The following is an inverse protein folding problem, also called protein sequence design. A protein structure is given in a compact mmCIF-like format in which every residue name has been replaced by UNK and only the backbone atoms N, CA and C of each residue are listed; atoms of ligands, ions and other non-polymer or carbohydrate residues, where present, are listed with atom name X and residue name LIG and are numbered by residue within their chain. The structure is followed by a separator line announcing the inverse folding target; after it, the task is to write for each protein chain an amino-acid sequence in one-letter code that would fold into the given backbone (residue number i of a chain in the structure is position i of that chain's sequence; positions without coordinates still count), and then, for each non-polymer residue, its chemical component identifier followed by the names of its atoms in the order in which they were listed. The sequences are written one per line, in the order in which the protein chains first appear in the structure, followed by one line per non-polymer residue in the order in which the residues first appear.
data_IF_487768727566
#
_entry.id   IF_487768727566
#
_cell.length_a   1.000
_cell.length_b   1.000
_cell.length_c   1.000
_cell.angle_alpha   90.00
_cell.angle_beta   90.00
_cell.angle_gamma   90.00
#
_symmetry.space_group_name_H-M   'P 1'
#
loop_
_entity.id
_entity.type
_entity.pdbx_description
1 polymer ?
#
# COMPACT_ATOMS: atom_id res chain seq x y z
N UNK A 1 2.18 17.96 -36.23
CA UNK A 1 1.81 17.41 -35.10
C UNK A 1 0.59 17.09 -34.88
N UNK A 2 -0.15 15.68 -34.59
CA UNK A 2 -1.37 15.68 -34.52
C UNK A 2 -1.94 15.31 -33.36
N UNK A 3 -2.86 15.62 -32.92
CA UNK A 3 -3.64 15.71 -31.15
C UNK A 3 -4.42 14.77 -31.63
N UNK A 4 -4.04 13.40 -30.71
CA UNK A 4 -4.61 12.11 -30.74
C UNK A 4 -5.57 12.02 -29.79
N UNK A 5 -6.62 13.27 -29.35
CA UNK A 5 -7.83 13.16 -28.49
C UNK A 5 -8.75 12.00 -28.76
N UNK A 6 -8.12 10.87 -27.83
CA UNK A 6 -9.07 9.47 -28.09
C UNK A 6 -10.35 10.25 -27.22
N UNK A 7 -11.39 10.22 -27.92
CA UNK A 7 -12.86 9.88 -27.79
C UNK A 7 -12.74 8.98 -26.74
N UNK A 8 -13.10 8.74 -25.40
CA UNK A 8 -13.44 7.72 -24.40
C UNK A 8 -15.10 7.72 -24.94
N UNK A 9 -15.55 7.00 -25.74
CA UNK A 9 -16.95 6.62 -25.57
C UNK A 9 -18.04 6.38 -24.30
N UNK A 10 -18.91 7.07 -23.90
CA UNK A 10 -19.85 7.33 -23.32
C UNK A 10 -19.99 5.61 -22.19
N UNK A 11 -20.20 4.60 -22.91
CA UNK A 11 -20.51 3.34 -22.92
C UNK A 11 -18.89 2.82 -22.23
N UNK A 12 -18.27 3.65 -22.56
CA UNK A 12 -16.88 2.84 -21.57
C UNK A 12 -16.48 3.20 -20.49
N UNK A 13 -17.52 4.74 -20.49
CA UNK A 13 -17.66 5.17 -19.17
C UNK A 13 -18.24 4.88 -18.35
N UNK A 14 -19.67 4.31 -18.68
CA UNK A 14 -20.69 3.69 -17.75
C UNK A 14 -19.81 2.39 -16.97
N UNK A 15 -19.27 1.89 -18.10
CA UNK A 15 -18.55 0.55 -17.54
C UNK A 15 -17.80 0.52 -16.74
N UNK A 16 -16.77 1.42 -16.70
CA UNK A 16 -15.38 2.24 -15.71
C UNK A 16 -16.59 2.29 -14.18
N UNK A 17 -17.49 3.21 -14.54
CA UNK A 17 -17.71 3.37 -13.25
C UNK A 17 -18.36 2.40 -12.67
N UNK A 18 -19.49 1.58 -13.36
CA UNK A 18 -20.27 0.25 -12.74
C UNK A 18 -19.06 -0.80 -11.97
N UNK A 19 -17.57 -0.76 -12.91
CA UNK A 19 -16.19 -2.16 -12.24
C UNK A 19 -16.03 -0.98 -11.17
N UNK A 20 -15.86 0.36 -11.24
CA UNK A 20 -15.18 0.68 -10.02
C UNK A 20 -16.14 0.42 -8.65
N UNK A 21 -17.61 0.81 -8.76
CA UNK A 21 -18.74 0.74 -7.50
C UNK A 21 -18.69 -0.66 -7.27
N UNK A 22 -18.84 -1.76 -8.32
CA UNK A 22 -18.94 -2.88 -7.93
C UNK A 22 -17.43 -3.77 -7.02
N UNK A 23 -16.32 -3.13 -7.37
CA UNK A 23 -14.85 -3.74 -6.70
C UNK A 23 -14.88 -2.82 -5.06
N UNK A 24 -15.57 -1.64 -5.04
CA UNK A 24 -16.46 -0.85 -3.76
C UNK A 24 -17.01 -1.49 -2.76
N UNK A 25 -18.38 -2.17 -3.49
CA UNK A 25 -19.32 -2.84 -2.88
C UNK A 25 -18.87 -3.88 -2.24
N UNK A 26 -17.68 -4.87 -3.10
CA UNK A 26 -17.64 -6.02 -2.94
C UNK A 26 -16.29 -5.91 -1.67
N UNK A 27 -15.24 -5.28 -1.70
CA UNK A 27 -14.67 -4.31 -0.61
C UNK A 27 -15.60 -4.26 0.47
N UNK A 28 -16.41 -3.70 0.67
CA UNK A 28 -17.66 -3.34 2.26
C UNK A 28 -18.07 -4.29 2.26
N UNK A 29 -18.83 -5.02 1.90
CA UNK A 29 -18.68 -6.65 1.86
C UNK A 29 -17.90 -7.03 2.53
N UNK A 30 -16.59 -7.82 2.15
CA UNK A 30 -15.52 -8.31 2.86
C UNK A 30 -14.97 -7.74 4.17
N UNK A 31 -15.37 -6.27 4.32
CA UNK A 31 -15.01 -5.54 5.51
C UNK A 31 -15.74 -6.07 6.57
N UNK A 32 -17.30 -5.96 6.07
CA UNK A 32 -18.39 -6.61 7.02
C UNK A 32 -18.59 -7.96 7.27
N UNK A 33 -17.85 -8.93 6.62
CA UNK A 33 -17.34 -10.46 6.65
C UNK A 33 -16.57 -10.38 8.12
N UNK A 34 -15.52 -9.86 8.21
CA UNK A 34 -14.52 -9.92 9.26
C UNK A 34 -13.48 -8.82 9.03
N UNK A 35 -13.72 -7.76 10.19
CA UNK A 35 -13.13 -6.32 9.80
C UNK A 35 -11.77 -6.57 10.92
N UNK A 36 -11.20 -7.88 11.51
CA UNK A 36 -10.50 -7.78 12.54
C UNK A 36 -9.47 -8.63 11.76
N UNK A 37 -9.71 -9.87 10.70
CA UNK A 37 -8.35 -10.51 9.52
C UNK A 37 -7.55 -9.07 9.22
N UNK A 38 -6.49 -9.03 9.41
CA UNK A 38 -5.94 -8.20 8.88
C UNK A 38 -5.59 -8.57 7.11
N UNK A 39 -5.21 -9.95 6.87
CA UNK A 39 -5.42 -9.85 5.34
C UNK A 39 -6.24 -9.60 4.95
N UNK A 40 -7.72 -9.37 5.25
CA UNK A 40 -8.70 -9.31 4.48
C UNK A 40 -8.38 -7.55 4.36
N UNK A 41 -8.30 -6.89 5.44
CA UNK A 41 -8.25 -5.74 5.78
C UNK A 41 -7.02 -4.91 4.58
N UNK A 42 -5.95 -5.70 4.46
CA UNK A 42 -4.61 -5.35 3.80
C UNK A 42 -5.22 -5.30 2.24
N UNK A 43 -6.32 -6.27 2.21
CA UNK A 43 -6.26 -6.48 0.42
C UNK A 43 -7.63 -5.51 -0.07
N UNK A 44 -8.40 -5.61 0.81
CA UNK A 44 -9.74 -4.33 0.69
C UNK A 44 -8.71 -2.86 0.64
N UNK A 45 -7.83 -2.89 1.53
CA UNK A 45 -6.96 -1.39 1.37
C UNK A 45 -6.55 -1.45 0.30
N UNK A 46 -5.71 -2.10 -0.79
CA UNK A 46 -4.91 -2.26 -1.83
C UNK A 46 -6.28 -1.76 -2.86
N UNK A 47 -7.40 -2.80 -3.18
CA UNK A 47 -8.12 -2.69 -3.87
C UNK A 47 -8.80 -0.99 -3.98
N UNK A 48 -9.40 -0.48 -2.52
CA UNK A 48 -9.76 0.55 -2.46
C UNK A 48 -8.80 1.84 -3.20
N UNK A 49 -7.13 2.09 -2.57
CA UNK A 49 -6.24 2.53 -3.25
C UNK A 49 -6.35 2.57 -5.32
N UNK A 50 -6.52 1.26 -5.54
CA UNK A 50 -6.42 1.01 -7.05
C UNK A 50 -7.95 1.82 -7.15
N UNK A 51 -8.83 1.45 -7.10
CA UNK A 51 -9.96 2.46 -6.94
C UNK A 51 -10.02 4.25 -6.98
N UNK A 52 -9.19 4.62 -5.93
CA UNK A 52 -8.90 6.02 -5.97
C UNK A 52 -8.05 6.68 -7.24
N UNK A 53 -6.65 5.68 -7.34
CA UNK A 53 -5.91 6.30 -8.51
C UNK A 53 -6.23 6.19 -9.93
N UNK A 54 -7.42 5.10 -9.96
CA UNK A 54 -8.14 5.20 -11.40
C UNK A 54 -9.28 6.04 -11.78
N UNK A 55 -9.44 6.37 -11.05
CA UNK A 55 -10.58 7.81 -10.39
C UNK A 55 -10.16 8.72 -10.92
N UNK A 56 -9.05 9.20 -10.36
CA UNK A 56 -8.13 10.14 -10.05
C UNK A 56 -7.55 10.46 -11.75
N UNK A 57 -7.03 9.53 -12.23
CA UNK A 57 -6.68 9.17 -13.43
C UNK A 57 -7.55 10.31 -14.76
N UNK A 58 -8.80 9.95 -14.28
CA UNK A 58 -10.06 10.08 -15.45
C UNK A 58 -11.15 11.63 -14.60
N UNK A 59 -10.86 11.72 -13.46
CA UNK A 59 -11.60 12.67 -12.75
C UNK A 59 -11.53 13.53 -13.66
N UNK A 60 -10.05 14.40 -13.88
CA UNK A 60 -9.68 15.74 -14.62
C UNK A 60 -10.32 15.86 -16.02
N UNK A 61 -10.86 14.80 -16.50
CA UNK A 61 -12.39 14.25 -18.16
C UNK A 61 -13.68 14.72 -17.51
N UNK A 62 -13.53 13.95 -15.85
CA UNK A 62 -15.39 14.10 -15.52
C UNK A 62 -15.05 14.10 -14.37
N UNK A 63 -15.81 15.35 -14.10
CA UNK A 63 -16.44 15.66 -12.89
C UNK A 63 -17.19 14.71 -11.83
N UNK A 64 -17.88 14.10 -12.48
CA UNK A 64 -18.94 12.78 -11.85
C UNK A 64 -18.31 11.99 -11.05
N UNK A 65 -16.90 11.64 -11.12
CA UNK A 65 -16.33 10.89 -10.23
C UNK A 65 -15.56 11.64 -9.15
N UNK A 66 -16.13 12.28 -8.52
CA UNK A 66 -15.41 12.80 -7.64
C UNK A 66 -15.85 12.42 -6.36
N UNK A 67 -17.40 12.47 -6.58
CA UNK A 67 -18.33 11.76 -5.55
C UNK A 67 -17.81 10.51 -5.11
N UNK A 68 -18.05 9.53 -5.91
CA UNK A 68 -17.05 8.35 -5.51
C UNK A 68 -15.60 8.18 -5.01
N UNK A 69 -15.00 9.50 -5.69
CA UNK A 69 -13.06 9.56 -5.10
C UNK A 69 -13.53 9.96 -3.70
N UNK A 70 -14.25 11.02 -3.46
CA UNK A 70 -14.20 11.35 -1.90
C UNK A 70 -14.73 10.24 -1.34
N UNK A 71 -15.81 9.30 -1.77
CA UNK A 71 -16.44 8.42 -0.72
C UNK A 71 -15.09 7.27 -0.54
N UNK A 72 -14.52 6.57 -1.80
CA UNK A 72 -13.48 5.51 -1.50
C UNK A 72 -12.27 6.15 -0.37
N UNK A 73 -12.00 7.61 -0.97
CA UNK A 73 -11.11 8.32 0.45
C UNK A 73 -11.12 7.77 2.00
N UNK A 74 -12.56 8.90 1.89
CA UNK A 74 -12.79 8.35 3.47
C UNK A 74 -13.45 7.05 3.89
N UNK A 75 -13.65 5.95 2.87
CA UNK A 75 -13.23 4.55 3.26
C UNK A 75 -12.03 4.04 3.68
N UNK A 76 -10.78 4.45 3.17
CA UNK A 76 -9.45 4.47 3.42
C UNK A 76 -9.06 5.23 4.45
N UNK A 77 -9.27 6.64 5.21
CA UNK A 77 -9.32 6.88 6.10
C UNK A 77 -9.46 6.52 7.28
N UNK A 78 -11.27 5.27 7.46
CA UNK A 78 -11.17 4.61 8.31
C UNK A 78 -10.76 3.28 8.72
N UNK A 79 -10.18 2.99 7.46
CA UNK A 79 -9.40 1.85 7.21
C UNK A 79 -8.19 2.10 7.93
N UNK A 80 -8.14 2.65 7.64
CA UNK A 80 -6.66 3.34 8.41
C UNK A 80 -6.36 3.73 9.98
N UNK A 81 -7.92 4.20 10.53
CA UNK A 81 -7.79 4.04 11.70
C UNK A 81 -7.96 3.36 12.75
N UNK A 82 -8.86 2.08 11.52
CA UNK A 82 -8.95 0.80 11.97
C UNK A 82 -7.65 0.44 13.01
N UNK A 83 -6.78 0.18 11.69
CA UNK A 83 -5.18 -0.55 11.77
C UNK A 83 -4.75 -0.01 12.63
N UNK A 84 -4.47 1.49 13.37
CA UNK A 84 -4.01 2.07 14.40
C UNK A 84 -4.85 1.67 15.63
N UNK A 85 -5.98 1.48 15.40
CA UNK A 85 -6.33 0.78 17.21
C UNK A 85 -6.03 -0.52 17.36
N UNK A 86 -5.67 -1.75 16.10
CA UNK A 86 -5.36 -2.69 16.22
C UNK A 86 -4.25 -3.32 16.59
N UNK A 87 -3.40 -2.10 16.45
CA UNK A 87 -2.00 -2.62 16.79
C UNK A 87 -1.19 -2.05 17.11
N UNK A 88 -1.32 -1.87 18.41
CA UNK A 88 -0.53 -0.78 19.14
C UNK A 88 0.95 -1.01 20.02
N UNK A 89 1.09 -2.32 19.08
CA UNK A 89 2.28 -2.51 19.82
C UNK A 89 3.76 -3.36 18.66
N UNK A 90 3.21 -2.89 16.98
CA UNK A 90 3.73 -3.39 16.25
C UNK A 90 4.29 -2.36 14.70
N UNK A 91 4.99 -2.18 14.59
CA UNK A 91 5.47 -1.13 13.60
C UNK A 91 5.58 -1.35 12.16
N UNK A 92 4.62 -1.31 11.72
CA UNK A 92 4.55 -0.64 9.94
C UNK A 92 4.97 0.13 9.52
N UNK A 93 6.06 0.20 8.11
CA UNK A 93 6.27 0.81 7.56
C UNK A 93 5.23 1.20 6.41
N UNK A 94 4.84 2.75 6.60
CA UNK A 94 4.22 3.68 5.62
C UNK A 94 4.26 3.28 4.17
N UNK A 95 2.70 3.38 3.87
CA UNK A 95 2.89 2.93 1.65
C UNK A 95 3.48 4.51 1.47
N UNK A 96 4.02 4.74 0.35
CA UNK A 96 4.40 5.53 -0.49
C UNK A 96 4.08 5.33 -2.31
N UNK A 97 2.97 5.77 -2.47
CA UNK A 97 2.48 6.08 -3.70
C UNK A 97 2.52 7.20 -4.47
N UNK A 98 3.71 6.76 -5.23
CA UNK A 98 4.14 7.94 -6.22
C UNK A 98 3.41 8.29 -7.13
N UNK A 99 2.32 7.82 -7.29
CA UNK A 99 1.06 8.35 -8.78
C UNK A 99 0.88 7.15 -9.72
N UNK A 100 2.46 6.77 -10.00
CA UNK A 100 2.43 5.62 -11.11
C UNK A 100 2.43 4.30 -11.03
N UNK A 101 1.46 3.40 -12.01
CA UNK A 101 1.17 2.25 -11.61
C UNK A 101 2.19 1.46 -11.18
N UNK A 102 1.59 0.62 -10.41
CA UNK A 102 2.47 -0.53 -9.23
C UNK A 102 1.90 -0.58 -8.06
N UNK A 103 2.17 -1.41 -7.45
CA UNK A 103 2.35 -2.04 -5.87
C UNK A 103 2.93 -0.76 -5.02
N UNK A 104 2.36 -0.17 -4.11
CA UNK A 104 2.73 0.83 -3.51
C UNK A 104 4.27 0.47 -2.87
N UNK A 105 5.54 1.20 -2.81
CA UNK A 105 6.41 0.49 -1.94
C UNK A 105 6.21 0.77 -0.57
N UNK A 106 6.95 0.05 0.07
CA UNK A 106 6.97 0.02 1.65
C UNK A 106 7.83 1.37 2.12
N UNK A 107 7.59 2.31 2.48
CA UNK A 107 8.38 3.17 2.93
C UNK A 107 9.25 3.28 3.83
N UNK A 108 10.23 2.64 3.59
CA UNK A 108 11.51 2.06 4.96
C UNK A 108 12.58 2.98 4.01
N UNK A 109 12.57 3.99 4.85
CA UNK A 109 13.40 4.78 4.82
C UNK A 109 15.32 4.65 4.90
N UNK A 110 16.22 5.30 4.32
CA UNK A 110 17.28 5.10 4.45
C UNK A 110 18.12 4.65 5.90
N UNK A 111 17.27 6.09 7.08
CA UNK A 111 17.81 6.41 8.17
C UNK A 111 17.60 5.05 8.93
N UNK A 112 16.26 4.78 9.03
CA UNK A 112 15.77 3.75 10.10
C UNK A 112 16.61 2.22 9.71
N UNK A 113 17.02 2.11 8.27
CA UNK A 113 17.69 0.75 8.04
C UNK A 113 19.08 1.02 8.83
N UNK A 114 19.83 2.22 8.63
CA UNK A 114 21.02 2.51 9.48
C UNK A 114 20.74 2.43 11.08
N UNK A 115 19.85 3.11 11.25
CA UNK A 115 19.63 2.94 12.99
C UNK A 115 19.15 1.61 13.13
N UNK A 116 18.79 0.98 13.06
CA UNK A 116 18.57 -0.95 13.31
C UNK A 116 19.85 -1.06 12.83
N UNK A 117 20.65 -1.65 11.92
CA UNK A 117 22.41 -1.90 11.99
C UNK A 117 23.07 -1.30 12.87
N UNK A 118 23.29 -0.08 13.21
CA UNK A 118 24.11 0.66 13.66
C UNK A 118 24.15 -0.01 15.57
N UNK A 119 22.38 -0.15 15.61
CA UNK A 119 21.94 -0.91 17.10
C UNK A 119 22.40 -2.72 17.08
N UNK A 120 23.00 -3.09 15.90
CA UNK A 120 23.53 -4.59 15.86
C UNK A 120 22.69 -5.54 15.39
N UNK A 121 21.04 -5.05 14.54
CA UNK A 121 20.12 -5.95 14.04
C UNK A 121 20.49 -6.46 13.19
N UNK A 122 20.60 -7.94 12.99
CA UNK A 122 20.56 -8.59 11.63
C UNK A 122 19.85 -8.09 10.66
N UNK A 123 19.49 -8.38 9.20
CA UNK A 123 18.79 -8.25 8.33
C UNK A 123 17.62 -9.16 8.19
N UNK A 124 17.63 -10.35 9.20
CA UNK A 124 15.93 -11.25 9.23
C UNK A 124 15.68 -10.69 10.97
N UNK A 125 15.78 -10.10 11.60
CA UNK A 125 16.02 -9.18 12.82
C UNK A 125 14.80 -8.44 12.59
N UNK A 126 15.40 -7.09 11.04
CA UNK A 126 15.02 -6.18 10.96
C UNK A 126 13.78 -6.09 10.15
N UNK A 127 13.76 -7.51 9.02
CA UNK A 127 12.49 -8.02 8.85
C UNK A 127 11.34 -8.05 9.18
N UNK A 128 11.50 -8.92 10.80
CA UNK A 128 10.82 -9.06 11.62
C UNK A 128 9.81 -7.80 12.59
N UNK A 129 10.90 -6.92 12.95
CA UNK A 129 10.48 -5.91 13.27
C UNK A 129 9.78 -4.53 12.08
N UNK A 130 10.47 -4.59 11.11
CA UNK A 130 9.55 -3.61 9.60
C UNK A 130 8.19 -4.27 9.17
N UNK A 131 8.13 -5.87 9.89
CA UNK A 131 7.11 -6.57 9.40
C UNK A 131 7.15 -6.81 7.81
N UNK A 132 7.96 -6.96 7.21
CA UNK A 132 8.65 -6.76 5.65
C UNK A 132 9.25 -8.24 5.20
N UNK A 133 9.05 -9.03 4.31
CA UNK A 133 10.04 -9.99 3.57
C UNK A 133 11.22 -9.51 3.87
N UNK A 134 12.32 -10.58 4.24
CA UNK A 134 13.73 -10.23 4.45
C UNK A 134 14.20 -10.01 2.77
N UNK A 135 13.50 -10.35 1.85
CA UNK A 135 14.10 -9.60 0.09
C UNK A 135 13.73 -8.26 0.10
N UNK A 136 12.60 -7.70 0.56
CA UNK A 136 12.24 -6.15 0.69
C UNK A 136 13.49 -5.31 2.08
N UNK A 137 13.90 -6.42 2.91
CA UNK A 137 15.04 -5.33 3.47
C UNK A 137 16.58 -5.09 2.77
N UNK A 138 16.17 -6.42 2.06
CA UNK A 138 17.78 -6.48 1.32
C UNK A 138 18.02 -5.94 0.32
N UNK A 139 16.62 -5.61 -0.34
CA UNK A 139 16.91 -4.99 -1.66
C UNK A 139 16.69 -3.23 -1.25
N UNK A 140 16.63 -3.20 -0.07
CA UNK A 140 16.39 -1.41 0.01
C UNK A 140 17.89 -1.51 0.65
N UNK A 141 18.15 -2.25 1.13
CA UNK A 141 20.27 -2.08 1.57
C UNK A 141 20.62 -1.86 0.39
N UNK A 142 20.17 -2.56 -0.79
CA UNK A 142 21.08 -2.54 -2.08
C UNK A 142 20.96 -1.13 -2.39
N UNK A 143 19.46 -0.40 -2.79
CA UNK A 143 18.95 0.31 -2.93
C UNK A 143 19.79 1.97 -2.47
N UNK A 144 20.14 1.69 -1.24
CA UNK A 144 20.61 2.96 -0.50
C UNK A 144 22.11 2.54 -0.10
N UNK A 145 22.76 1.44 -1.61
CA UNK A 145 24.42 1.31 -0.84
C UNK A 145 24.88 0.98 0.09
N UNK A 146 24.13 0.61 0.71
CA UNK A 146 24.27 0.16 2.60
C UNK A 146 24.82 -1.40 2.35
N UNK A 147 26.18 -1.27 2.60
CA UNK A 147 27.02 -2.60 2.78
C UNK A 147 26.42 -3.21 4.31
N UNK A 148 26.10 -4.57 4.12
CA UNK A 148 26.03 -5.45 4.89
C UNK A 148 27.16 -6.56 5.39
N UNK A 149 28.32 -6.20 5.06
CA UNK A 149 29.60 -6.10 5.57
C UNK A 149 30.06 -6.66 6.84
N UNK A 150 29.90 -7.52 7.03
CA UNK A 150 30.49 -8.05 8.70
C UNK A 150 29.64 -7.74 10.13
N UNK A 151 28.14 -8.00 10.19
CA UNK A 151 27.36 -8.26 11.19
C UNK A 151 25.63 -9.41 11.49
N UNK A 152 26.73 -10.39 10.82
CA UNK A 152 25.74 -11.48 10.45
C UNK A 152 25.65 -12.28 11.87
N UNK A 153 25.26 -11.85 13.07
CA UNK A 153 25.16 -13.23 14.31
C UNK A 153 24.09 -13.70 13.53
N UNK A 154 24.43 -14.72 13.84
CA UNK A 154 23.56 -15.68 13.61
C UNK A 154 23.27 -16.20 15.47
N UNK A 155 21.47 -15.63 15.89
CA UNK A 155 21.12 -15.81 16.96
C UNK A 155 19.83 -17.04 16.35
N UNK A 156 20.49 -17.94 16.89
CA UNK A 156 19.21 -19.51 16.53
C UNK A 156 18.05 -19.15 17.41
N UNK A 157 17.12 -19.43 16.59
CA UNK A 157 15.93 -19.32 17.60
C UNK A 157 15.71 -20.52 18.12
N UNK A 158 16.68 -20.87 19.32
CA UNK A 158 16.20 -21.71 19.99
C UNK A 158 15.57 -21.55 21.40
N UNK A 159 14.06 -21.25 21.29
CA UNK A 159 13.22 -21.56 22.65
C UNK A 159 12.10 -21.46 22.17
#
# INVERSE_FOLDING_TARGET
MANRGRRTDHNSYIHFLTTCNGIVQDSIRLLNTDVRNPEYVDGVSVRLEGVARNVLRVATRIPSCYELLQFVQSLLENIQDLKSTVNDNAFRPGRSSNGKPGRPLYEISKYQLQFFLDLGFSGSNISKLLQVSQSTVKRRLRYFGISIRERYSTVDDNE
#
